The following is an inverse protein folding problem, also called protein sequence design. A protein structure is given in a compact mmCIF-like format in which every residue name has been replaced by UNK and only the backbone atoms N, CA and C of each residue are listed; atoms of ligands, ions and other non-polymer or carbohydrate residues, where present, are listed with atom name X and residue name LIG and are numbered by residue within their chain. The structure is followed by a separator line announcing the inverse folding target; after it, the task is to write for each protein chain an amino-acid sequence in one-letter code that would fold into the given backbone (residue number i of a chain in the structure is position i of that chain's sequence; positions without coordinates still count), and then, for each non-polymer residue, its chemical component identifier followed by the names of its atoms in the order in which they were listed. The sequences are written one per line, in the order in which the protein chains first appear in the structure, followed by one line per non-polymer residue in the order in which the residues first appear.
data_IF_139044084125
#
_entry.id   IF_139044084125
#
_cell.length_a   1.000
_cell.length_b   1.000
_cell.length_c   1.000
_cell.angle_alpha   90.00
_cell.angle_beta   90.00
_cell.angle_gamma   90.00
#
_symmetry.space_group_name_H-M   'P 1'
#
loop_
_entity.id
_entity.type
_entity.pdbx_description
1 polymer ?
#
# COMPACT_ATOMS: atom_id res chain seq x y z
N UNK A 1 22.87 -3.15 -36.64
CA UNK A 1 21.15 -3.58 -36.82
C UNK A 1 21.00 -2.06 -36.87
N UNK A 2 20.85 -1.96 -38.11
CA UNK A 2 20.74 -0.31 -38.86
C UNK A 2 19.35 0.40 -38.49
N UNK A 3 19.31 0.85 -37.72
CA UNK A 3 17.93 2.19 -37.84
C UNK A 3 18.06 2.86 -38.79
N UNK A 4 17.18 2.63 -39.97
CA UNK A 4 16.83 3.53 -41.35
C UNK A 4 15.79 4.15 -40.43
N UNK A 5 16.44 4.97 -40.21
CA UNK A 5 15.20 6.39 -39.47
C UNK A 5 14.79 6.99 -41.10
N UNK A 6 13.86 6.73 -41.46
CA UNK A 6 12.90 7.30 -42.37
C UNK A 6 12.43 8.89 -41.98
N UNK A 7 13.15 9.81 -42.12
CA UNK A 7 13.14 11.18 -41.92
C UNK A 7 12.25 11.61 -43.11
N UNK A 8 11.53 11.41 -43.58
CA UNK A 8 10.53 11.67 -45.28
C UNK A 8 9.01 11.18 -45.10
N UNK A 9 9.10 10.00 -44.86
CA UNK A 9 7.27 9.60 -44.77
C UNK A 9 6.64 10.58 -43.65
N UNK A 10 6.07 11.42 -44.64
CA UNK A 10 4.68 12.58 -44.02
C UNK A 10 3.64 11.42 -43.97
N UNK A 11 3.37 10.99 -42.26
CA UNK A 11 2.08 10.01 -41.80
C UNK A 11 1.01 10.95 -42.68
N UNK A 12 0.02 10.09 -43.40
CA UNK A 12 -1.13 10.82 -43.81
C UNK A 12 -2.13 10.71 -42.74
N UNK A 13 -3.08 11.61 -42.62
CA UNK A 13 -3.74 11.89 -41.30
C UNK A 13 -4.47 10.60 -40.64
N UNK A 14 -4.61 9.65 -41.44
CA UNK A 14 -5.44 8.22 -40.92
C UNK A 14 -4.11 7.29 -40.18
N UNK A 15 -2.62 7.57 -40.76
CA UNK A 15 -1.43 6.69 -40.24
C UNK A 15 -0.86 7.62 -38.85
N UNK A 16 -1.14 8.84 -38.85
CA UNK A 16 -1.07 9.42 -37.94
C UNK A 16 -2.04 9.03 -36.30
N UNK A 17 -3.62 9.22 -36.66
CA UNK A 17 -4.36 8.78 -36.18
C UNK A 17 -4.18 7.88 -36.02
N UNK A 18 -4.29 6.15 -36.15
CA UNK A 18 -3.47 4.97 -35.96
C UNK A 18 -2.12 5.03 -34.71
N UNK A 19 -1.44 5.62 -35.10
CA UNK A 19 0.40 6.16 -34.69
C UNK A 19 -0.67 6.20 -33.17
N UNK A 20 -1.34 7.81 -32.85
CA UNK A 20 -1.04 8.03 -31.76
C UNK A 20 -2.25 6.79 -31.11
N UNK A 21 -3.30 6.58 -31.26
CA UNK A 21 -3.75 5.47 -31.10
C UNK A 21 -3.04 4.09 -30.28
N UNK A 22 -2.23 3.59 -30.76
CA UNK A 22 -0.99 2.69 -30.88
C UNK A 22 -0.19 3.65 -29.74
N UNK A 23 0.28 4.56 -29.79
CA UNK A 23 1.32 5.13 -28.66
C UNK A 23 0.24 4.95 -27.61
N UNK A 24 -1.10 5.52 -27.38
CA UNK A 24 -1.69 5.59 -26.37
C UNK A 24 -2.11 4.39 -25.54
N UNK A 25 -2.43 3.15 -26.61
CA UNK A 25 -2.28 2.30 -25.51
C UNK A 25 -1.36 1.67 -25.08
N UNK A 26 -0.61 1.91 -25.57
CA UNK A 26 0.92 1.78 -25.06
C UNK A 26 1.41 2.38 -23.28
N UNK A 27 0.77 3.10 -23.11
CA UNK A 27 0.87 4.45 -21.87
C UNK A 27 0.03 4.02 -20.79
N UNK A 28 -1.36 3.49 -21.74
CA UNK A 28 -2.53 2.86 -20.93
C UNK A 28 -1.65 1.51 -20.12
N UNK A 29 -1.40 0.89 -21.13
CA UNK A 29 -0.48 -0.33 -20.60
C UNK A 29 0.74 -0.18 -19.51
N UNK A 30 1.39 0.71 -20.13
CA UNK A 30 2.41 0.77 -18.88
C UNK A 30 1.97 1.57 -17.08
N UNK A 31 0.93 2.24 -17.84
CA UNK A 31 0.10 3.05 -16.60
C UNK A 31 -0.39 1.76 -15.51
N UNK A 32 -1.01 0.90 -16.15
CA UNK A 32 -1.79 -0.10 -15.17
C UNK A 32 -0.16 -1.04 -14.81
N UNK A 33 0.66 -1.69 -15.78
CA UNK A 33 2.07 -2.56 -15.22
C UNK A 33 2.44 -1.34 -13.46
N UNK A 34 2.33 -0.50 -13.73
CA UNK A 34 3.30 0.73 -12.74
C UNK A 34 2.26 0.47 -11.35
N UNK A 35 0.60 0.51 -11.56
CA UNK A 35 -0.54 0.32 -10.63
C UNK A 35 -0.28 -0.94 -9.79
N UNK A 36 -0.20 -2.00 -10.78
CA UNK A 36 0.01 -2.97 -10.36
C UNK A 36 1.28 -3.66 -9.38
N UNK A 37 2.35 -3.10 -10.08
CA UNK A 37 3.78 -2.75 -9.29
C UNK A 37 3.63 -1.72 -7.60
N UNK A 38 2.88 -1.46 -7.72
CA UNK A 38 2.82 -0.21 -6.93
C UNK A 38 1.84 -0.99 -5.76
N UNK A 39 1.20 -1.59 -6.00
CA UNK A 39 0.63 -2.73 -5.01
C UNK A 39 1.00 -3.86 -5.02
N UNK A 40 2.08 -4.41 -4.95
CA UNK A 40 2.92 -5.53 -5.18
C UNK A 40 4.21 -4.86 -3.92
N UNK A 41 4.48 -4.02 -4.61
CA UNK A 41 5.66 -2.72 -3.53
C UNK A 41 4.65 -3.05 -1.73
N UNK A 42 3.53 -2.30 -2.06
CA UNK A 42 3.06 -2.49 -0.90
C UNK A 42 2.72 -3.65 -0.06
N UNK A 43 2.44 -5.08 -0.81
CA UNK A 43 2.52 -5.99 -0.42
C UNK A 43 3.37 -6.38 0.20
N UNK A 44 4.17 -6.12 -0.07
CA UNK A 44 5.67 -6.26 1.05
C UNK A 44 5.80 -5.77 2.03
N UNK A 45 5.58 -4.70 1.75
CA UNK A 45 5.96 -3.31 2.57
C UNK A 45 5.05 -3.45 3.85
N UNK A 46 3.95 -3.70 3.70
CA UNK A 46 2.92 -4.06 5.07
C UNK A 46 2.85 -5.21 5.72
N UNK A 47 3.71 -6.75 4.84
CA UNK A 47 4.22 -7.77 5.80
C UNK A 47 4.97 -7.56 6.40
N UNK A 48 6.22 -6.29 6.06
CA UNK A 48 7.32 -6.44 6.47
C UNK A 48 6.97 -5.60 7.89
N UNK A 49 6.33 -4.85 7.75
CA UNK A 49 5.67 -3.99 9.09
C UNK A 49 5.34 -4.94 10.35
N UNK A 50 4.10 -5.50 10.08
CA UNK A 50 4.14 -6.62 10.55
C UNK A 50 4.90 -7.23 11.28
N UNK A 51 5.65 -8.40 11.02
CA UNK A 51 6.98 -9.35 11.44
C UNK A 51 7.99 -8.53 12.02
N UNK A 52 8.17 -7.05 11.84
CA UNK A 52 9.29 -6.28 12.36
C UNK A 52 8.63 -6.21 13.84
N UNK A 53 7.27 -5.73 13.94
CA UNK A 53 6.06 -5.55 15.37
C UNK A 53 6.02 -6.81 16.35
N UNK A 54 5.68 -7.85 15.52
CA UNK A 54 5.97 -9.35 15.80
C UNK A 54 7.21 -9.94 16.85
N UNK A 55 8.68 -9.36 15.53
CA UNK A 55 9.43 -9.88 16.31
C UNK A 55 9.97 -8.64 17.16
N UNK A 56 9.61 -8.13 17.56
CA UNK A 56 10.33 -7.06 18.44
C UNK A 56 9.29 -7.27 19.74
N UNK A 57 7.92 -7.55 19.64
CA UNK A 57 7.05 -8.08 20.65
C UNK A 57 7.36 -9.07 21.33
N UNK A 58 7.54 -9.85 20.69
CA UNK A 58 8.01 -11.18 20.89
C UNK A 58 9.91 -11.09 22.31
N UNK A 59 10.23 -10.32 21.76
CA UNK A 59 11.90 -10.02 22.10
C UNK A 59 11.74 -8.97 23.42
N UNK A 60 10.48 -8.50 23.68
CA UNK A 60 10.99 -7.46 24.44
C UNK A 60 9.98 -6.87 25.34
N UNK A 61 8.90 -8.22 25.03
CA UNK A 61 7.14 -8.39 25.50
C UNK A 61 6.52 -6.63 24.82
N UNK A 62 5.39 -6.80 24.89
CA UNK A 62 4.30 -5.59 24.53
C UNK A 62 4.31 -4.49 25.24
N UNK A 63 4.36 -3.26 24.46
CA UNK A 63 4.33 -1.85 25.45
C UNK A 63 2.75 -2.04 25.99
N UNK A 64 1.89 -2.62 26.33
CA UNK A 64 0.87 -3.29 27.48
C UNK A 64 1.57 -3.56 28.66
N UNK A 65 2.16 -4.57 28.34
CA UNK A 65 2.21 -5.27 29.43
C UNK A 65 3.09 -5.44 30.72
N UNK A 66 3.38 -3.84 30.88
CA UNK A 66 3.85 -3.18 32.61
C UNK A 66 5.32 -3.02 32.00
N UNK A 67 6.12 -3.96 32.00
CA UNK A 67 7.33 -4.83 32.57
C UNK A 67 8.73 -4.46 31.95
N UNK A 68 8.23 -4.14 30.11
CA UNK A 68 9.47 -3.93 29.09
C UNK A 68 10.19 -3.25 28.91
N UNK A 69 11.37 -3.36 28.84
CA UNK A 69 12.82 -2.32 28.68
C UNK A 69 12.23 -0.59 28.14
N UNK A 70 12.58 0.06 29.19
CA UNK A 70 11.74 1.75 28.51
C UNK A 70 12.63 1.95 27.00
N UNK A 71 13.79 1.37 26.34
CA UNK A 71 14.21 2.22 25.61
C UNK A 71 13.75 1.43 24.16
N UNK A 72 13.24 0.61 24.31
CA UNK A 72 12.46 -0.11 23.08
C UNK A 72 11.25 -0.27 22.62
N UNK A 73 10.34 0.31 24.23
CA UNK A 73 9.03 0.69 24.03
C UNK A 73 8.85 2.15 23.45
N UNK A 74 9.89 2.96 23.73
CA UNK A 74 9.49 4.36 22.29
C UNK A 74 10.10 3.65 20.85
N UNK A 75 10.69 2.88 20.83
CA UNK A 75 11.04 2.25 19.02
C UNK A 75 9.36 1.97 18.15
N UNK A 76 8.84 1.44 19.35
CA UNK A 76 7.39 0.36 18.62
C UNK A 76 6.39 1.55 18.05
N UNK A 77 6.32 2.71 18.20
CA UNK A 77 5.47 3.52 17.58
C UNK A 77 6.15 3.96 16.08
N UNK A 78 7.33 4.20 16.00
CA UNK A 78 8.65 4.06 14.91
C UNK A 78 8.58 3.06 13.72
N UNK A 79 8.74 1.79 14.33
CA UNK A 79 9.00 0.53 13.57
C UNK A 79 8.74 0.35 11.98
N UNK A 80 7.20 0.74 11.79
CA UNK A 80 6.82 0.88 10.19
C UNK A 80 7.90 2.02 9.65
N UNK A 81 8.10 3.15 10.13
CA UNK A 81 8.46 4.20 9.26
C UNK A 81 9.81 3.86 8.65
N UNK A 82 10.66 3.08 8.79
CA UNK A 82 11.73 2.73 7.77
C UNK A 82 11.31 2.15 6.66
N UNK A 83 10.30 1.22 6.68
CA UNK A 83 9.18 0.00 5.67
C UNK A 83 8.31 0.81 4.70
N UNK A 84 8.02 1.98 5.07
CA UNK A 84 6.71 3.13 4.59
C UNK A 84 7.71 4.02 3.67
N UNK A 85 8.87 4.67 4.68
CA UNK A 85 9.68 5.38 3.52
C UNK A 85 10.68 4.03 2.89
N UNK A 86 10.78 3.31 2.94
CA UNK A 86 11.34 2.55 1.21
C UNK A 86 9.94 2.30 0.42
N UNK A 87 9.05 1.76 0.92
CA UNK A 87 7.40 1.74 0.06
C UNK A 87 7.30 3.38 -0.38
N UNK A 88 7.79 4.38 -0.31
CA UNK A 88 7.03 5.25 -0.48
C UNK A 88 8.61 5.82 -1.55
N UNK A 89 9.37 5.47 -1.35
CA UNK A 89 10.86 5.94 -2.25
C UNK A 89 10.84 5.00 -3.81
N UNK A 90 10.58 3.76 -3.74
CA UNK A 90 10.36 2.22 -4.41
C UNK A 90 8.79 2.98 -5.16
N UNK A 91 7.77 3.24 -4.47
CA UNK A 91 6.66 4.15 -5.41
C UNK A 91 6.80 5.52 -5.68
N UNK A 92 7.95 6.58 -5.39
CA UNK A 92 8.10 7.43 -6.08
C UNK A 92 8.99 7.57 -7.64
N UNK A 93 10.13 6.51 -7.27
CA UNK A 93 10.72 5.97 -8.68
C UNK A 93 10.79 5.05 -9.33
N UNK A 94 9.24 4.21 -9.23
CA UNK A 94 8.61 3.71 -9.95
C UNK A 94 8.01 4.85 -11.14
N UNK A 95 7.17 5.42 -10.26
CA UNK A 95 6.34 6.61 -11.08
C UNK A 95 6.97 7.80 -11.59
N UNK A 96 8.42 8.09 -11.18
CA UNK A 96 9.21 8.73 -12.17
C UNK A 96 9.62 8.26 -13.08
N UNK A 97 9.71 6.52 -13.27
CA UNK A 97 10.21 6.23 -14.30
C UNK A 97 9.34 6.45 -15.26
N UNK A 98 8.01 6.21 -15.16
CA UNK A 98 6.87 6.31 -16.17
C UNK A 98 6.50 7.40 -16.86
N UNK A 99 6.79 8.36 -15.37
CA UNK A 99 6.74 10.23 -16.17
C UNK A 99 7.32 10.75 -17.45
N UNK A 100 8.88 10.08 -17.09
CA UNK A 100 9.73 9.88 -18.26
C UNK A 100 9.15 9.73 -19.78
N UNK A 101 8.44 8.57 -19.71
CA UNK A 101 7.96 8.10 -21.19
C UNK A 101 6.52 8.41 -20.91
N UNK A 102 5.86 8.97 -20.46
CA UNK A 102 4.37 9.44 -20.46
C UNK A 102 4.63 11.03 -19.85
N UNK A 103 4.76 12.29 -20.98
CA UNK A 103 4.51 13.65 -20.36
C UNK A 103 3.25 14.18 -19.62
N UNK A 104 1.90 13.86 -20.52
CA UNK A 104 0.64 14.40 -19.74
C UNK A 104 1.15 13.89 -17.94
N UNK A 105 1.23 13.08 -17.67
CA UNK A 105 1.91 12.50 -16.05
C UNK A 105 2.29 12.73 -14.95
N UNK A 106 2.87 14.16 -15.64
CA UNK A 106 4.11 14.71 -14.78
C UNK A 106 3.42 15.43 -13.44
N UNK A 107 2.13 16.00 -13.42
CA UNK A 107 1.29 16.40 -12.08
C UNK A 107 1.17 14.95 -11.06
N UNK A 108 0.79 13.81 -11.47
CA UNK A 108 0.61 12.17 -10.85
C UNK A 108 1.95 11.95 -10.14
N UNK A 109 3.02 12.66 -10.53
CA UNK A 109 4.29 12.31 -9.41
C UNK A 109 3.41 12.70 -8.24
N UNK A 110 3.31 13.51 -7.60
CA UNK A 110 2.37 14.12 -6.41
C UNK A 110 1.14 13.33 -5.64
N UNK A 111 0.68 12.46 -6.36
CA UNK A 111 -0.43 11.73 -6.08
C UNK A 111 -0.14 10.26 -5.27
N UNK A 112 1.32 9.98 -5.73
CA UNK A 112 2.25 8.64 -5.48
C UNK A 112 2.67 9.60 -3.31
N UNK A 113 3.18 10.30 -3.61
CA UNK A 113 3.69 10.63 -2.26
C UNK A 113 2.63 11.32 -1.30
N UNK A 114 1.09 12.02 -1.99
CA UNK A 114 0.05 11.79 -1.14
C UNK A 114 -0.81 10.83 -0.33
N UNK A 115 -0.84 9.43 -1.45
CA UNK A 115 -1.44 8.43 -1.57
C UNK A 115 -0.62 8.33 0.05
N UNK A 116 1.01 7.80 0.02
CA UNK A 116 1.33 7.31 0.94
C UNK A 116 1.56 8.39 2.36
N UNK A 117 1.72 9.76 2.23
CA UNK A 117 1.17 10.33 3.33
C UNK A 117 0.08 10.17 4.02
N UNK A 118 -1.12 10.03 2.90
CA UNK A 118 -2.18 9.54 3.90
C UNK A 118 -2.60 8.91 4.56
N UNK A 119 -2.02 7.33 3.99
CA UNK A 119 -2.04 5.98 4.81
C UNK A 119 -1.01 6.25 6.03
N UNK A 120 0.26 6.81 5.82
CA UNK A 120 1.62 7.04 7.15
C UNK A 120 0.46 7.84 7.97
N UNK A 121 -0.32 9.04 7.70
CA UNK A 121 -1.02 9.71 8.59
C UNK A 121 -2.18 9.11 9.38
N UNK A 122 -2.86 8.38 8.47
CA UNK A 122 -3.55 7.61 9.21
C UNK A 122 -3.20 6.23 10.33
N UNK A 123 -2.43 5.82 9.85
CA UNK A 123 -1.42 4.78 10.76
C UNK A 123 -0.92 5.51 11.81
N UNK A 124 -0.48 6.67 11.62
CA UNK A 124 0.20 7.08 13.18
C UNK A 124 -1.02 7.84 13.83
N UNK A 125 -1.84 8.23 13.29
CA UNK A 125 -3.34 9.18 14.12
C UNK A 125 -3.71 8.29 14.74
N UNK A 126 -3.90 6.50 14.13
CA UNK A 126 -4.23 5.51 15.04
C UNK A 126 -3.15 4.60 16.01
N UNK A 127 -2.22 4.99 15.73
CA UNK A 127 -0.96 4.81 17.02
C UNK A 127 -0.96 5.90 18.23
N UNK A 128 -1.40 7.04 17.60
CA UNK A 128 -1.71 7.76 18.94
C UNK A 128 -2.62 7.79 19.22
N UNK A 129 -4.12 7.33 18.88
CA UNK A 129 -5.63 7.01 19.55
C UNK A 129 -5.22 6.02 20.68
N UNK A 130 -4.37 4.88 20.27
CA UNK A 130 -4.27 3.66 21.24
C UNK A 130 -3.73 4.35 22.40
N UNK A 131 -2.38 5.70 22.46
CA UNK A 131 -1.33 6.16 23.65
C UNK A 131 -2.22 6.60 24.51
N UNK A 132 -3.80 7.24 23.66
CA UNK A 132 -4.75 8.14 24.59
C UNK A 132 -5.99 7.15 25.38
N UNK A 133 -6.41 6.66 24.34
CA UNK A 133 -7.96 5.60 24.76
C UNK A 133 -7.71 4.55 25.58
N UNK A 134 -6.58 4.06 25.80
CA UNK A 134 -6.79 2.59 26.23
C UNK A 134 -7.59 1.49 25.97
N UNK A 135 -8.14 1.73 25.26
CA UNK A 135 -9.24 0.41 24.27
C UNK A 135 -8.49 -1.15 24.77
N UNK A 136 -8.73 -1.91 25.10
CA UNK A 136 -8.27 -3.17 25.17
C UNK A 136 -8.49 -3.88 24.12
N UNK A 137 -7.74 -3.64 22.71
CA UNK A 137 -7.59 -4.48 21.71
C UNK A 137 -5.99 -4.56 21.59
N UNK A 138 -5.65 -5.67 20.66
CA UNK A 138 -4.49 -6.01 20.60
C UNK A 138 -3.90 -5.00 19.49
N UNK A 139 -2.42 -5.10 19.91
CA UNK A 139 -1.71 -4.10 18.99
C UNK A 139 -2.10 -3.90 17.65
N UNK A 140 -2.02 -5.37 16.99
CA UNK A 140 -1.92 -5.60 15.63
C UNK A 140 -3.43 -5.71 15.17
N UNK A 141 -4.37 -5.88 15.49
CA UNK A 141 -5.71 -5.52 14.86
C UNK A 141 -5.94 -4.13 14.81
N UNK A 142 -5.15 -3.28 15.07
CA UNK A 142 -5.64 -1.94 14.97
C UNK A 142 -5.00 -1.01 13.97
N UNK A 143 -3.53 -1.70 14.03
CA UNK A 143 -2.50 -1.14 12.58
C UNK A 143 -3.47 -2.10 11.45
N UNK A 144 -3.98 -3.51 11.41
CA UNK A 144 -4.56 -3.90 10.29
C UNK A 144 -5.87 -3.04 10.23
N UNK A 145 -6.20 -2.42 11.08
CA UNK A 145 -7.70 -1.78 10.81
C UNK A 145 -7.23 -0.05 10.16
N UNK A 146 -6.24 0.53 10.76
CA UNK A 146 -5.64 1.51 10.22
C UNK A 146 -5.23 1.40 8.80
N UNK A 147 -4.13 0.65 8.73
CA UNK A 147 -3.83 0.22 7.00
C UNK A 147 -5.34 0.25 5.95
N UNK A 148 -6.56 -0.75 6.68
CA UNK A 148 -7.24 -0.65 5.76
C UNK A 148 -8.14 0.47 5.26
N UNK A 149 -8.25 1.01 6.51
CA UNK A 149 -8.98 2.65 6.45
C UNK A 149 -7.97 3.61 5.58
N UNK A 150 -6.60 3.56 5.70
CA UNK A 150 -5.75 4.22 4.51
C UNK A 150 -5.90 3.90 3.32
N UNK A 151 -6.11 2.37 2.90
CA UNK A 151 -6.13 1.90 1.87
C UNK A 151 -7.81 2.20 1.16
N UNK A 152 -9.15 1.99 1.99
CA UNK A 152 -10.00 2.26 1.45
C UNK A 152 -10.22 3.91 1.26
N UNK A 153 -9.43 5.12 2.13
CA UNK A 153 -9.58 6.68 1.74
C UNK A 153 -8.85 6.29 0.51
N UNK A 154 -7.13 5.80 0.23
CA UNK A 154 -6.64 6.27 -1.37
C UNK A 154 -7.74 5.87 -2.52
N UNK A 155 -8.49 4.59 -2.34
CA UNK A 155 -9.91 4.07 -3.64
C UNK A 155 -11.03 4.94 -3.48
N UNK A 156 -11.15 6.08 -2.51
CA UNK A 156 -12.65 6.72 -2.32
C UNK A 156 -11.48 8.33 -2.97
N UNK A 157 -10.61 8.38 -3.14
CA UNK A 157 -9.92 9.69 -3.65
C UNK A 157 -9.42 9.32 -5.41
N UNK A 158 -9.08 8.40 -4.76
CA UNK A 158 -9.19 8.03 -6.94
C UNK A 158 -7.49 8.04 -6.87
N UNK A 159 -6.77 8.09 -5.81
CA UNK A 159 -5.34 8.26 -5.81
C UNK A 159 -4.62 7.40 -6.73
N UNK A 160 -3.87 7.41 -7.55
CA UNK A 160 -3.26 6.77 -7.88
C UNK A 160 -4.10 4.85 -8.93
N UNK A 161 -5.02 5.65 -9.28
CA UNK A 161 -6.06 4.70 -9.89
C UNK A 161 -6.09 5.16 -11.57
N UNK A 162 -5.87 4.16 -11.99
CA UNK A 162 -6.32 4.05 -13.50
C UNK A 162 -7.47 4.16 -14.07
N UNK A 163 -8.13 3.20 -13.48
CA UNK A 163 -9.51 3.00 -14.23
C UNK A 163 -10.20 2.37 -12.89
N UNK A 164 -12.11 2.54 -13.15
CA UNK A 164 -13.00 2.55 -11.92
C UNK A 164 -12.69 1.13 -11.71
N UNK A 165 -11.72 -0.14 -12.17
CA UNK A 165 -11.46 -1.46 -11.32
C UNK A 165 -10.32 -1.27 -10.30
N UNK A 166 -9.52 -0.30 -10.65
CA UNK A 166 -8.65 -0.19 -9.69
C UNK A 166 -8.67 0.45 -8.44
N UNK A 167 -9.90 1.69 -8.75
CA UNK A 167 -10.66 1.68 -7.62
C UNK A 167 -11.17 1.35 -6.20
N UNK A 168 -12.19 -0.05 -7.28
CA UNK A 168 -12.85 -1.07 -6.59
C UNK A 168 -12.07 -1.77 -5.68
N UNK A 169 -10.86 -2.05 -6.66
CA UNK A 169 -9.93 -2.94 -5.76
C UNK A 169 -9.73 -2.16 -4.21
N UNK A 170 -9.00 -1.08 -4.16
CA UNK A 170 -8.54 -0.54 -3.19
C UNK A 170 -9.26 0.06 -2.01
N UNK A 171 -10.82 0.27 -2.36
CA UNK A 171 -11.95 0.15 -1.53
C UNK A 171 -12.44 -1.52 -1.16
N UNK A 172 -12.79 -2.27 -2.20
CA UNK A 172 -12.57 -3.74 -1.42
C UNK A 172 -11.61 -4.54 -0.34
N UNK A 173 -10.11 -3.97 -1.10
CA UNK A 173 -8.85 -4.36 -0.35
C UNK A 173 -9.08 -4.10 1.34
N UNK A 174 -9.02 -3.01 1.08
CA UNK A 174 -9.36 -1.44 2.67
C UNK A 174 -10.78 -2.47 3.62
N UNK A 175 -11.85 -2.36 3.02
CA UNK A 175 -13.15 -3.20 3.64
C UNK A 175 -12.56 -4.76 4.41
N UNK A 176 -11.81 -5.82 3.18
CA UNK A 176 -11.50 -6.64 3.87
C UNK A 176 -10.51 -6.91 5.00
N UNK A 177 -9.34 -5.82 5.19
CA UNK A 177 -8.41 -5.37 5.91
C UNK A 177 -8.86 -4.64 7.25
N UNK A 178 -9.86 -4.20 6.99
CA UNK A 178 -10.88 -3.77 8.39
C UNK A 178 -12.09 -4.32 9.29
N UNK A 179 -12.71 -5.24 7.88
CA UNK A 179 -13.62 -6.12 8.78
C UNK A 179 -12.73 -7.58 9.05
N UNK A 180 -11.54 -7.92 8.86
CA UNK A 180 -10.84 -8.96 9.35
C UNK A 180 -10.09 -8.31 10.96
N UNK A 181 -9.71 -7.11 10.92
CA UNK A 181 -9.58 -6.24 11.99
C UNK A 181 -10.24 -6.19 12.99
N UNK A 182 -11.59 -5.78 12.91
CA UNK A 182 -12.86 -5.97 13.32
C UNK A 182 -13.38 -6.84 13.79
N UNK A 183 -13.84 -8.23 13.02
CA UNK A 183 -14.15 -9.58 13.17
C UNK A 183 -13.20 -10.40 14.29
N UNK A 184 -11.78 -10.16 13.92
CA UNK A 184 -10.43 -11.00 14.92
C UNK A 184 -10.67 -10.25 16.43
N UNK A 185 -11.01 -9.11 16.35
CA UNK A 185 -11.29 -8.32 17.73
C UNK A 185 -12.23 -8.55 18.04
N UNK A 186 -13.26 -8.67 17.63
CA UNK A 186 -14.66 -9.39 18.32
C UNK A 186 -14.81 -10.83 19.29
N UNK A 187 -14.16 -11.52 18.41
CA UNK A 187 -13.93 -12.96 18.61
C UNK A 187 -13.12 -13.55 19.60
N UNK A 188 -12.02 -12.33 19.90
CA UNK A 188 -10.81 -12.37 20.53
C UNK A 188 -10.61 -11.46 21.71
N UNK A 189 -11.86 -10.63 22.00
CA UNK A 189 -11.50 -9.47 22.60
C UNK A 189 -11.58 -9.53 23.86
N UNK A 190 -12.16 -10.75 24.53
CA UNK A 190 -12.32 -11.43 26.09
C UNK A 190 -10.65 -11.92 26.74
N UNK A 191 -9.73 -12.38 25.58
CA UNK A 191 -8.33 -12.63 26.14
C UNK A 191 -7.29 -12.10 24.80
N UNK A 192 -6.65 -11.00 25.33
CA UNK A 192 -5.45 -10.21 24.39
C UNK A 192 -4.33 -11.12 24.10
N UNK A 193 -3.95 -11.86 24.51
CA UNK A 193 -2.68 -12.80 24.74
C UNK A 193 -2.95 -13.39 23.26
N UNK A 194 -4.18 -14.07 23.28
CA UNK A 194 -4.69 -15.10 22.22
C UNK A 194 -4.94 -14.49 21.08
N UNK A 195 -5.48 -12.77 21.28
CA UNK A 195 -5.42 -11.64 20.15
C UNK A 195 -4.42 -11.46 19.50
N UNK A 196 -3.41 -11.32 20.28
CA UNK A 196 -1.57 -11.05 19.64
C UNK A 196 -1.31 -12.26 18.90
N UNK A 197 -1.30 -13.43 19.42
CA UNK A 197 -1.30 -14.69 18.80
C UNK A 197 -1.65 -14.81 17.38
N UNK A 198 -2.90 -14.90 17.41
CA UNK A 198 -3.73 -15.12 16.16
C UNK A 198 -3.31 -13.71 14.93
N UNK A 199 -3.25 -12.52 16.18
CA UNK A 199 -3.09 -10.99 14.87
C UNK A 199 -1.82 -11.33 14.30
N UNK A 200 -0.68 -11.49 14.71
CA UNK A 200 0.53 -11.78 14.35
C UNK A 200 0.71 -12.82 13.22
N UNK A 201 0.04 -13.68 12.98
CA UNK A 201 0.03 -14.53 11.56
C UNK A 201 -0.92 -14.17 10.89
N UNK A 202 -2.26 -13.48 11.26
CA UNK A 202 -2.91 -13.10 10.28
C UNK A 202 -2.84 -12.20 9.28
N UNK A 203 -2.19 -11.02 10.44
CA UNK A 203 -2.35 -9.58 9.81
C UNK A 203 -1.03 -9.40 8.78
N UNK A 204 0.31 -10.18 8.39
CA UNK A 204 1.40 -10.38 7.48
C UNK A 204 0.22 -10.35 6.61
N UNK A 205 -0.45 -12.14 6.54
CA UNK A 205 -1.07 -12.63 5.97
C UNK A 205 -1.81 -12.51 4.54
N UNK A 206 -2.61 -11.38 5.53
CA UNK A 206 -4.30 -10.73 5.18
C UNK A 206 -3.72 -9.68 4.54
N UNK A 207 -2.68 -8.37 4.40
CA UNK A 207 -1.91 -7.52 4.25
C UNK A 207 -1.47 -7.98 2.59
N UNK A 208 -0.66 -8.73 2.87
CA UNK A 208 0.50 -9.42 1.64
C UNK A 208 -0.80 -9.97 0.97
N UNK A 209 -1.82 -10.83 0.69
CA UNK A 209 -2.56 -11.66 -0.16
C UNK A 209 -3.31 -10.14 -0.29
N UNK A 210 -3.93 -9.39 0.10
CA UNK A 210 -4.94 -8.45 -0.28
C UNK A 210 -4.08 -7.64 -1.36
N UNK A 211 -2.91 -7.29 -1.17
CA UNK A 211 -1.99 -6.42 -1.23
C UNK A 211 -1.13 -6.76 -2.74
N UNK A 212 -0.66 -7.27 -2.18
CA UNK A 212 0.14 -8.83 -3.35
C UNK A 212 -0.68 -8.93 -4.58
N UNK A 213 -1.86 -9.65 -4.26
CA UNK A 213 -2.59 -10.45 -5.21
C UNK A 213 -3.72 -9.31 -5.56
N UNK A 214 -3.40 -8.43 -5.26
CA UNK A 214 -4.35 -7.11 -5.63
C UNK A 214 -3.29 -6.68 -7.10
N UNK A 215 -2.03 -6.53 -6.86
CA UNK A 215 -1.49 -6.25 -7.97
C UNK A 215 -0.81 -7.04 -9.04
N UNK A 216 -1.04 -8.45 -8.49
CA UNK A 216 -0.77 -9.53 -9.57
C UNK A 216 -2.26 -9.73 -10.71
N UNK A 217 -3.17 -9.28 -9.67
CA UNK A 217 -4.75 -8.95 -10.87
C UNK A 217 -4.24 -8.04 -11.86
N UNK A 218 -3.96 -6.44 -10.98
CA UNK A 218 -3.43 -5.57 -12.09
C UNK A 218 -2.38 -5.82 -13.18
N UNK A 219 -1.45 -6.65 -12.97
CA UNK A 219 -0.12 -6.81 -13.84
C UNK A 219 -0.62 -7.91 -14.95
N UNK A 220 -1.43 -8.91 -14.46
CA UNK A 220 -2.34 -9.53 -15.52
C UNK A 220 -2.81 -9.21 -16.73
N UNK A 221 -3.71 -7.91 -16.56
CA UNK A 221 -4.48 -7.95 -16.89
C UNK A 221 -3.98 -6.53 -18.27
N UNK A 222 -2.86 -5.94 -18.00
CA UNK A 222 -1.61 -5.21 -18.29
C UNK A 222 -1.07 -4.91 -19.68
#
# INVERSE_FOLDING_TARGET
MDANVHEGERLTPHAAVAEIRRIEGLHGALARRASGLTWMIWGIVAPAIFVSYALLGILVGFPSDGDGYHALRVLFPVLWAPWAAIGLVATATLWRSVGLVIPRRSAQRWEGVLTGAIIVGIVFTGFAAIAVAKVPVAEFAWVLMAQGIGVVTVGLLGLNCNDATERRLWILGGILLAAVALVGSLLLGGNILLARQWFTLISPLTSGLVLFGGGLYLTSRA
#
